data_IF_322596257456
#
_entry.id   IF_322596257456
#
_cell.length_a   1.000
_cell.length_b   1.000
_cell.length_c   1.000
_cell.angle_alpha   90.00
_cell.angle_beta   90.00
_cell.angle_gamma   90.00
#
_symmetry.space_group_name_H-M   'P 1'
#
loop_
_entity.id
_entity.type
_entity.pdbx_description
1 polymer ?
#
# COMPACT_ATOMS: atom_id res chain seq x y z
N UNK A 1 5.95 -6.15 -21.43
CA UNK A 1 4.93 -5.75 -20.37
C UNK A 1 5.24 -4.58 -19.98
N UNK A 2 4.00 -3.57 -19.49
CA UNK A 2 3.81 -2.45 -19.01
C UNK A 2 5.01 -2.30 -17.64
N UNK A 3 5.68 -1.33 -17.74
CA UNK A 3 6.68 -0.85 -16.39
C UNK A 3 5.38 -0.37 -15.26
N UNK A 4 5.37 -1.02 -14.36
CA UNK A 4 4.22 -1.07 -13.46
C UNK A 4 4.78 0.06 -12.44
N UNK A 5 6.18 -0.36 -11.63
CA UNK A 5 6.72 0.65 -10.89
C UNK A 5 7.09 2.06 -11.80
N UNK A 6 6.68 3.05 -10.98
CA UNK A 6 6.27 4.57 -11.67
C UNK A 6 6.55 5.62 -10.53
N UNK A 7 7.06 6.97 -11.15
CA UNK A 7 7.59 7.79 -9.88
C UNK A 7 5.92 8.26 -10.18
N UNK A 8 6.05 9.20 -8.79
CA UNK A 8 4.36 9.77 -8.56
C UNK A 8 4.35 11.28 -10.07
N UNK A 9 5.57 11.80 -10.43
CA UNK A 9 4.86 12.10 -11.73
C UNK A 9 4.21 11.76 -12.88
N UNK A 10 4.50 10.21 -13.01
CA UNK A 10 3.87 9.37 -14.03
C UNK A 10 2.76 9.20 -13.40
N UNK A 11 2.39 8.72 -12.46
CA UNK A 11 1.59 8.01 -11.48
C UNK A 11 0.02 9.41 -11.20
N UNK A 12 0.50 10.16 -10.95
CA UNK A 12 -0.46 11.57 -11.48
C UNK A 12 -0.64 11.60 -13.53
N UNK A 13 0.24 11.25 -14.19
CA UNK A 13 0.06 11.19 -15.49
C UNK A 13 -0.92 10.24 -15.54
N UNK A 14 -1.24 9.46 -15.07
CA UNK A 14 -1.69 7.95 -15.10
C UNK A 14 -2.97 8.88 -14.67
N UNK A 15 -3.34 9.24 -13.24
CA UNK A 15 -4.68 9.53 -12.83
C UNK A 15 -5.25 10.13 -13.59
N UNK A 16 -5.26 11.15 -13.90
CA UNK A 16 -5.31 12.46 -14.64
C UNK A 16 -6.19 11.50 -16.65
N UNK A 17 -4.92 10.55 -16.96
CA UNK A 17 -5.64 9.73 -17.95
C UNK A 17 -6.85 8.91 -17.68
N UNK A 18 -6.98 8.57 -16.71
CA UNK A 18 -8.08 7.34 -16.27
C UNK A 18 -9.23 8.37 -15.73
N UNK A 19 -9.02 9.18 -15.44
CA UNK A 19 -10.05 10.30 -14.88
C UNK A 19 -10.87 11.11 -16.46
N UNK A 20 -9.94 11.37 -17.25
CA UNK A 20 -10.44 12.16 -18.49
C UNK A 20 -11.59 10.44 -19.45
N UNK A 21 -11.40 9.38 -18.62
CA UNK A 21 -12.32 8.78 -19.33
C UNK A 21 -13.30 8.70 -18.48
N UNK A 22 -13.69 9.23 -17.52
CA UNK A 22 -14.52 8.92 -16.14
C UNK A 22 -13.95 7.61 -15.77
N UNK A 23 -13.28 7.01 -15.17
CA UNK A 23 -12.84 5.85 -14.39
C UNK A 23 -12.26 6.03 -12.75
N UNK A 24 -12.30 5.62 -12.23
CA UNK A 24 -12.15 5.74 -11.07
C UNK A 24 -10.48 4.92 -10.44
N UNK A 25 -9.65 6.13 -9.85
CA UNK A 25 -8.19 5.81 -9.37
C UNK A 25 -8.39 5.08 -8.01
N UNK A 26 -8.05 4.25 -7.40
CA UNK A 26 -7.99 3.40 -6.25
C UNK A 26 -6.43 3.93 -5.74
N UNK A 27 -6.22 4.43 -4.61
CA UNK A 27 -4.79 4.35 -3.93
C UNK A 27 -4.76 3.63 -2.43
N UNK A 28 -4.18 2.93 -2.14
CA UNK A 28 -3.87 2.43 -0.94
C UNK A 28 -1.89 2.69 -0.48
N UNK A 29 -1.74 2.19 0.51
CA UNK A 29 -0.06 1.95 0.90
C UNK A 29 0.00 1.02 2.34
N UNK A 30 1.49 1.33 2.26
CA UNK A 30 2.45 -0.22 3.28
C UNK A 30 4.14 -0.07 3.18
N UNK A 31 4.06 -0.42 3.74
CA UNK A 31 5.37 -1.31 3.92
C UNK A 31 5.59 -2.79 2.97
N UNK A 32 4.73 -3.50 3.24
CA UNK A 32 4.86 -4.94 2.66
C UNK A 32 5.94 -5.70 2.61
N UNK A 33 6.05 -5.48 3.56
CA UNK A 33 7.44 -6.38 4.31
C UNK A 33 7.68 -6.87 3.85
N UNK A 34 7.42 -8.69 4.50
CA UNK A 34 6.71 -9.78 3.82
C UNK A 34 5.44 -9.99 3.41
N UNK A 35 4.89 -10.25 2.04
CA UNK A 35 3.73 -10.67 1.83
C UNK A 35 2.97 -11.29 2.31
N UNK A 36 1.91 -11.94 2.53
CA UNK A 36 1.05 -12.99 2.94
C UNK A 36 -0.30 -12.86 2.58
N UNK A 37 -0.85 -13.60 2.46
CA UNK A 37 -2.16 -14.14 1.85
C UNK A 37 -3.40 -12.72 2.18
N UNK A 38 -2.91 -12.11 3.51
CA UNK A 38 -3.81 -11.21 4.14
C UNK A 38 -3.99 -9.80 3.63
N UNK A 39 -2.15 -9.25 2.76
CA UNK A 39 -1.99 -8.18 1.99
C UNK A 39 -2.47 -8.60 0.89
N UNK A 40 -2.66 -9.72 -0.03
CA UNK A 40 -3.06 -9.72 -1.27
C UNK A 40 -4.34 -10.04 -1.38
N UNK A 41 -5.30 -10.66 -0.70
CA UNK A 41 -6.90 -10.40 -0.19
C UNK A 41 -7.29 -8.80 0.39
N UNK A 42 -6.14 -7.94 0.54
CA UNK A 42 -6.41 -6.77 1.06
C UNK A 42 -6.43 -5.60 -0.34
N UNK A 43 -5.18 -6.24 -1.08
CA UNK A 43 -4.76 -5.55 -2.64
C UNK A 43 -5.93 -5.72 -3.64
N UNK A 44 -6.51 -6.91 -3.07
CA UNK A 44 -7.70 -7.28 -4.35
C UNK A 44 -8.87 -6.57 -3.74
N UNK A 45 -9.28 -6.57 -2.55
CA UNK A 45 -10.36 -5.49 -1.92
C UNK A 45 -10.31 -4.23 -2.41
N UNK A 46 -9.03 -3.69 -2.22
CA UNK A 46 -8.67 -2.06 -2.65
C UNK A 46 -9.29 -1.82 -4.17
N UNK A 47 -8.75 -3.05 -5.18
CA UNK A 47 -8.69 -3.01 -6.10
C UNK A 47 -10.12 -2.94 -7.34
N UNK A 48 -11.31 -3.75 -6.56
CA UNK A 48 -12.45 -3.17 -6.43
C UNK A 48 -13.47 -2.24 -6.41
N UNK A 49 -12.84 -1.56 -5.29
CA UNK A 49 -13.34 0.10 -5.34
C UNK A 49 -13.66 0.78 -6.59
N UNK A 50 -12.32 0.33 -7.70
CA UNK A 50 -12.38 1.21 -8.63
C UNK A 50 -11.76 0.74 -10.05
N UNK A 51 -11.61 1.49 -11.02
CA UNK A 51 -10.63 0.98 -12.02
C UNK A 51 -9.08 0.82 -12.18
N UNK A 52 -8.48 1.19 -11.51
CA UNK A 52 -7.34 1.45 -11.15
C UNK A 52 -6.93 1.55 -10.15
N UNK A 53 -6.14 0.57 -9.79
CA UNK A 53 -5.05 0.63 -8.31
C UNK A 53 -3.76 1.15 -8.31
N UNK A 54 -3.33 2.24 -7.60
CA UNK A 54 -1.99 2.66 -7.42
C UNK A 54 -1.71 1.90 -6.12
N UNK A 55 -0.58 1.44 -5.72
CA UNK A 55 -0.14 1.17 -4.30
C UNK A 55 1.30 2.02 -3.74
N UNK A 56 1.13 3.13 -2.96
CA UNK A 56 2.47 3.70 -2.43
C UNK A 56 3.11 2.56 -1.59
N UNK A 57 4.54 2.49 -1.51
CA UNK A 57 5.48 1.42 -1.02
C UNK A 57 6.49 2.46 -0.45
N UNK A 58 6.49 2.38 0.93
CA UNK A 58 7.23 2.82 1.94
C UNK A 58 8.64 2.44 1.50
N UNK A 59 9.32 3.34 1.35
CA UNK A 59 11.09 3.28 0.97
C UNK A 59 11.60 2.73 2.35
N UNK A 60 12.85 1.75 2.32
CA UNK A 60 13.61 1.76 3.21
C UNK A 60 13.73 1.97 4.68
N UNK A 61 14.11 3.63 4.42
CA UNK A 61 14.19 4.28 5.68
C UNK A 61 12.97 4.81 6.47
N UNK A 62 11.89 5.04 5.56
CA UNK A 62 10.57 5.37 6.12
C UNK A 62 9.97 3.86 6.45
N UNK A 63 10.10 2.81 6.34
CA UNK A 63 9.81 1.64 6.82
C UNK A 63 10.43 1.19 8.08
N UNK A 64 11.69 1.56 8.42
CA UNK A 64 12.29 1.40 9.57
C UNK A 64 12.24 2.63 10.40
N UNK A 65 11.89 3.79 10.17
CA UNK A 65 11.15 4.48 11.43
C UNK A 65 9.94 4.51 11.80
N UNK A 66 8.96 3.29 10.61
CA UNK A 66 7.87 3.02 11.25
C UNK A 66 7.68 1.51 11.87
N UNK A 67 8.62 0.96 11.55
CA UNK A 67 8.72 -0.33 12.46
C UNK A 67 9.99 -0.88 13.23
N UNK A 68 10.65 0.31 13.38
CA UNK A 68 11.79 -0.66 14.46
C UNK A 68 13.63 -0.75 13.63
N UNK A 69 14.01 -1.08 14.33
CA UNK A 69 15.27 -1.68 13.97
C UNK A 69 14.85 -3.39 13.57
N UNK A 70 16.23 -3.90 12.64
CA UNK A 70 16.03 -4.89 11.81
C UNK A 70 14.54 -4.53 10.70
N UNK A 71 14.06 -3.83 10.20
CA UNK A 71 13.23 -3.54 9.06
C UNK A 71 13.51 -2.70 8.02
N UNK A 72 13.29 -2.55 6.63
CA UNK A 72 12.47 -4.07 6.74
C UNK A 72 13.40 -4.63 6.45
N UNK A 73 12.48 -6.33 6.50
CA UNK A 73 13.82 -7.56 5.62
C UNK A 73 13.66 -7.70 3.96
N UNK A 74 13.16 -7.10 3.35
CA UNK A 74 13.45 -7.25 2.09
C UNK A 74 13.17 -5.40 1.87
N UNK A 75 14.26 -5.42 0.96
CA UNK A 75 14.52 -3.93 0.12
C UNK A 75 13.34 -3.36 -0.73
N UNK A 76 13.28 -2.30 -0.57
CA UNK A 76 12.23 -1.51 -1.22
C UNK A 76 12.00 -1.60 -2.65
N UNK A 77 12.80 -2.23 -3.67
CA UNK A 77 13.07 -2.63 -5.37
C UNK A 77 12.14 -3.82 -5.00
N UNK A 78 12.26 -4.72 -4.15
CA UNK A 78 12.00 -6.24 -4.02
C UNK A 78 10.67 -5.90 -3.40
N UNK A 79 10.07 -5.20 -3.07
CA UNK A 79 8.99 -5.05 -2.68
C UNK A 79 8.43 -4.76 -3.72
N UNK A 80 8.54 -3.54 -4.16
CA UNK A 80 7.93 -3.15 -5.51
C UNK A 80 7.49 -4.00 -6.62
N UNK A 81 8.51 -4.88 -7.09
CA UNK A 81 8.73 -6.12 -7.94
C UNK A 81 7.52 -7.01 -7.26
N UNK A 82 7.76 -7.50 -6.40
CA UNK A 82 6.65 -8.60 -6.29
C UNK A 82 5.41 -7.94 -6.13
N UNK A 83 5.35 -6.93 -5.50
CA UNK A 83 3.72 -6.01 -5.35
C UNK A 83 3.23 -6.13 -6.99
N UNK A 84 4.32 -5.28 -7.65
CA UNK A 84 4.05 -4.90 -9.57
C UNK A 84 3.69 -6.53 -9.91
N UNK A 85 3.61 -7.32 -9.80
CA UNK A 85 3.29 -8.76 -10.13
C UNK A 85 2.07 -9.16 -9.87
N UNK A 86 1.39 -8.76 -8.81
CA UNK A 86 0.45 -9.04 -8.38
C UNK A 86 -0.84 -8.84 -9.55
N UNK A 87 -1.78 -9.34 -9.97
CA UNK A 87 -2.70 -9.23 -11.03
C UNK A 87 -3.30 -7.67 -10.71
N UNK A 88 -4.06 -7.22 -9.39
CA UNK A 88 -4.76 -6.39 -8.99
C UNK A 88 -3.90 -5.30 -8.77
N UNK A 89 -3.04 -5.00 -9.00
CA UNK A 89 -1.99 -4.26 -8.35
C UNK A 89 -1.45 -3.65 -10.30
N UNK A 90 -1.90 -2.12 -10.79
CA UNK A 90 -1.63 -1.51 -11.76
C UNK A 90 -0.47 -0.88 -11.76
N UNK A 91 -0.34 0.05 -10.98
CA UNK A 91 1.26 0.64 -10.90
C UNK A 91 1.62 0.51 -9.14
N UNK A 92 2.98 1.34 -9.13
CA UNK A 92 3.36 0.76 -8.20
C UNK A 92 4.63 2.30 -7.37
N UNK A 93 4.31 3.37 -6.52
CA UNK A 93 4.80 3.96 -6.11
C UNK A 93 5.61 3.84 -4.87
N UNK A 94 7.15 4.27 -5.26
CA UNK A 94 7.76 4.16 -3.92
C UNK A 94 7.63 6.01 -2.95
N UNK A 95 7.77 5.55 -1.75
CA UNK A 95 7.90 7.20 -1.11
C UNK A 95 8.59 7.26 0.38
N UNK A 96 9.28 8.15 1.02
CA UNK A 96 9.87 8.17 1.94
C UNK A 96 9.49 8.84 3.07
N UNK A 97 8.36 9.45 3.39
CA UNK A 97 7.58 10.57 3.78
C UNK A 97 7.10 9.48 5.00
N UNK A 98 6.72 9.69 6.56
CA UNK A 98 6.39 9.03 7.42
C UNK A 98 5.17 8.82 7.35
N UNK A 99 4.37 9.29 6.70
CA UNK A 99 2.53 9.41 6.40
C UNK A 99 2.64 9.85 4.82
N UNK A 100 1.36 8.85 3.90
CA UNK A 100 1.01 8.99 2.82
C UNK A 100 0.24 10.48 2.06
N UNK A 101 0.19 11.82 3.48
CA UNK A 101 -0.47 12.29 3.43
C UNK A 101 0.34 13.40 1.50
N UNK A 102 0.97 13.45 1.75
CA UNK A 102 2.03 14.16 0.92
C UNK A 102 1.68 13.35 -0.91
N UNK A 103 1.76 12.48 -1.11
CA UNK A 103 1.57 11.41 -2.04
C UNK A 103 -0.06 11.68 -1.98
N UNK A 104 -1.13 11.44 -1.43
CA UNK A 104 -2.60 11.98 -1.17
C UNK A 104 -2.96 12.90 -2.01
N UNK A 105 -1.94 14.05 -1.35
CA UNK A 105 -2.12 14.61 -1.60
C UNK A 105 -1.79 15.37 -2.94
N UNK A 106 -1.03 14.94 -3.51
CA UNK A 106 -0.43 15.18 -4.60
C UNK A 106 -1.23 14.26 -5.83
N UNK A 107 -1.90 13.05 -5.71
CA UNK A 107 -2.43 11.82 -6.62
C UNK A 107 -3.78 12.31 -6.61
N UNK A 108 -3.96 12.50 -5.64
CA UNK A 108 -6.09 12.70 -5.30
C UNK A 108 -6.12 12.12 -5.69
N UNK A 109 -6.25 10.47 -5.26
CA UNK A 109 -7.16 9.50 -6.06
C UNK A 109 -8.31 9.41 -5.33
N UNK A 110 -9.80 9.08 -6.27
CA UNK A 110 -10.85 9.11 -6.39
C UNK A 110 -11.73 8.00 -4.97
N UNK A 111 -10.65 7.16 -4.85
CA UNK A 111 -10.76 6.53 -3.69
C UNK A 111 -9.20 5.98 -2.66
N UNK A 112 -8.60 6.40 -1.63
CA UNK A 112 -7.95 5.97 -0.71
C UNK A 112 -8.82 4.82 0.02
N UNK A 113 -7.84 3.80 0.18
CA UNK A 113 -8.38 2.34 0.49
C UNK A 113 -7.16 2.06 1.88
N UNK A 114 -7.70 1.74 3.16
CA UNK A 114 -6.90 1.34 4.34
C UNK A 114 -7.51 0.23 5.21
N UNK A 115 -6.67 -0.94 5.49
CA UNK A 115 -6.69 -2.00 5.99
C UNK A 115 -6.55 -2.23 7.50
N UNK A 116 -6.73 -2.73 8.02
CA UNK A 116 -6.73 -3.41 9.89
C UNK A 116 -7.14 -2.76 10.95
N UNK A 117 -6.85 -2.04 11.69
CA UNK A 117 -7.82 -1.76 12.60
C UNK A 117 -7.79 -0.03 12.94
N UNK A 118 -7.43 0.13 11.80
CA UNK A 118 -7.84 1.86 11.98
C UNK A 118 -9.09 2.13 12.11
N UNK A 119 -9.28 3.80 12.66
CA UNK A 119 -10.43 4.68 12.47
C UNK A 119 -10.41 5.49 11.46
N UNK A 120 -11.50 6.34 10.94
CA UNK A 120 -11.20 7.50 10.40
C UNK A 120 -10.17 8.51 11.16
N UNK A 121 -10.27 8.88 12.17
CA UNK A 121 -9.94 9.61 13.32
C UNK A 121 -8.37 9.42 13.46
N UNK A 122 -8.08 8.05 13.30
CA UNK A 122 -6.29 8.11 13.05
C UNK A 122 -5.81 7.97 11.62
N UNK A 123 -6.62 8.17 10.55
CA UNK A 123 -5.83 8.72 9.35
C UNK A 123 -5.35 10.21 8.92
N UNK A 124 -3.94 10.25 9.51
CA UNK A 124 -3.62 11.68 8.42
C UNK A 124 -4.17 11.87 7.43
N UNK A 125 -4.10 10.82 6.13
CA UNK A 125 -4.64 11.30 5.30
C UNK A 125 -6.23 11.75 5.13
N UNK A 126 -7.00 11.58 6.16
CA UNK A 126 -8.51 11.85 6.15
C UNK A 126 -8.51 13.10 5.89
N UNK A 127 -8.21 14.10 6.22
CA UNK A 127 -8.41 15.94 6.01
C UNK A 127 -7.95 15.73 4.65
N UNK A 128 -7.06 15.07 4.45
CA UNK A 128 -5.82 15.64 2.80
C UNK A 128 -7.20 15.04 1.70
N UNK A 129 -7.80 13.55 2.01
CA UNK A 129 -8.74 13.12 1.41
C UNK A 129 -10.21 13.92 1.04
N UNK A 130 -10.81 14.38 2.14
CA UNK A 130 -11.75 15.51 2.02
C UNK A 130 -11.82 16.93 1.37
N UNK A 131 -10.57 17.42 1.60
CA UNK A 131 -10.13 18.47 1.21
C UNK A 131 -10.68 19.16 -0.05
N UNK A 132 -10.28 17.78 -1.06
CA UNK A 132 -10.86 17.71 -2.79
C UNK A 132 -11.86 16.87 -3.10
N UNK A 133 -12.66 16.03 -1.94
CA UNK A 133 -13.78 15.58 -2.19
C UNK A 133 -13.66 14.61 -2.35
N UNK A 134 -12.37 13.69 -1.95
CA UNK A 134 -12.53 12.02 -2.35
C UNK A 134 -13.13 11.10 -1.14
N UNK A 135 -13.00 9.75 -1.54
CA UNK A 135 -13.45 8.75 -0.69
C UNK A 135 -12.58 8.22 -0.23
N UNK A 136 -13.10 7.26 1.36
CA UNK A 136 -12.22 6.78 2.28
C UNK A 136 -12.84 5.32 1.74
N UNK A 137 -12.43 4.08 1.70
CA UNK A 137 -12.65 3.05 1.89
C UNK A 137 -11.72 2.28 2.92
N UNK A 138 -12.65 1.61 4.34
CA UNK A 138 -12.11 0.71 5.20
C UNK A 138 -12.20 -0.59 4.92
N UNK A 139 -11.09 -1.38 4.69
CA UNK A 139 -11.49 -2.77 4.64
C UNK A 139 -11.32 -3.27 5.58
N UNK A 140 -12.66 -4.64 6.26
CA UNK A 140 -12.50 -5.19 6.91
C UNK A 140 -11.15 -5.84 7.07
N UNK A 141 -10.56 -5.92 8.60
CA UNK A 141 -9.51 -6.85 8.70
C UNK A 141 -9.87 -8.37 8.51
N UNK A 142 -8.80 -8.23 7.78
CA UNK A 142 -8.36 -9.81 6.97
C UNK A 142 -8.12 -10.79 8.21
N UNK A 143 -8.64 -11.66 8.86
CA UNK A 143 -8.23 -12.44 10.69
C UNK A 143 -7.05 -13.61 9.39
N UNK A 144 -6.18 -13.28 10.26
CA UNK A 144 -5.22 -14.50 9.68
C UNK A 144 -3.75 -14.12 9.23
N UNK A 145 -2.86 -13.85 9.39
CA UNK A 145 -1.53 -14.31 9.38
C UNK A 145 -0.80 -12.64 9.56
N UNK A 146 -0.19 -12.20 10.07
CA UNK A 146 0.70 -11.08 10.18
C UNK A 146 1.90 -11.46 9.66
N UNK A 147 3.06 -10.38 9.07
CA UNK A 147 4.60 -10.43 9.20
C UNK A 147 5.15 -11.04 10.46
N UNK A 148 4.98 -9.60 11.30
CA UNK A 148 5.20 -10.52 13.08
C UNK A 148 4.70 -11.80 13.03
N UNK A 149 3.58 -12.60 12.89
CA UNK A 149 3.49 -13.32 12.92
C UNK A 149 4.20 -14.71 12.69
N UNK A 150 3.96 -14.88 11.09
CA UNK A 150 4.62 -15.20 10.46
C UNK A 150 6.73 -15.61 10.62
N UNK A 151 7.12 -14.47 10.97
CA UNK A 151 8.51 -14.34 11.57
C UNK A 151 8.41 -15.21 13.28
N UNK A 152 7.48 -15.10 14.28
CA UNK A 152 7.17 -15.72 15.15
C UNK A 152 7.10 -16.97 15.29
N UNK A 153 6.19 -17.53 14.09
CA UNK A 153 6.17 -18.60 13.62
C UNK A 153 7.79 -19.81 13.56
N UNK A 154 8.39 -18.62 12.45
CA UNK A 154 9.58 -19.34 11.80
C UNK A 154 10.70 -19.60 12.94
N UNK A 155 10.65 -18.52 13.94
CA UNK A 155 11.65 -18.44 15.45
C UNK A 155 11.13 -19.16 15.90
N UNK A 156 9.61 -20.07 16.56
CA UNK A 156 9.75 -20.99 17.13
C UNK A 156 9.68 -22.88 16.56
N UNK A 157 9.78 -22.58 15.49
CA UNK A 157 9.86 -23.75 14.79
C UNK A 157 11.77 -23.69 14.97
N UNK A 158 12.72 -22.97 14.71
CA UNK A 158 13.89 -23.16 14.46
C UNK A 158 14.42 -23.54 15.85
N UNK A 159 13.44 -22.78 16.92
CA UNK A 159 14.37 -23.13 18.16
C UNK A 159 14.24 -24.74 19.12
N UNK A 160 13.25 -24.82 18.17
CA UNK A 160 12.98 -26.77 18.71
C UNK A 160 14.19 -27.96 17.58
N UNK A 161 14.69 -26.97 16.80
CA UNK A 161 15.53 -28.19 16.13
C UNK A 161 16.70 -27.65 16.62
N UNK A 162 16.93 -26.84 17.90
CA UNK A 162 18.60 -26.80 18.39
C UNK A 162 18.91 -27.74 19.70
#
# INVERSE_FOLDING_TARGET
MTKKIVSLKEARAIRDQVASRGGRVVFTNGCFDLLHVGHVRYLQEAKRQGDLLIVGVNDDGSTRRLKGEGRPFMLQGDRAEILAALECVDYVVLFGEPTAESLVRALQPDIYVKGGNYTLEELPEADVVAEYGGEIYLTPVARGRSTTGLIAAIVAHHREDR
#
